data_IF_767446175893
#
_entry.id   IF_767446175893
#
_cell.length_a   1.000
_cell.length_b   1.000
_cell.length_c   1.000
_cell.angle_alpha   90.00
_cell.angle_beta   90.00
_cell.angle_gamma   90.00
#
_symmetry.space_group_name_H-M   'P 1'
#
loop_
_entity.id
_entity.type
_entity.pdbx_description
1 polymer ?
#
# COMPACT_ATOMS: atom_id res chain seq x y z
N UNK A 1 6.64 -30.43 8.38
CA UNK A 1 6.84 -30.98 10.08
C UNK A 1 5.60 -29.69 10.73
N UNK A 2 4.33 -30.22 11.23
CA UNK A 2 3.95 -28.67 12.29
C UNK A 2 4.13 -29.52 13.63
N UNK A 3 4.27 -28.31 14.55
CA UNK A 3 4.03 -28.58 16.25
C UNK A 3 2.61 -28.57 16.55
N UNK A 4 2.05 -29.21 17.05
CA UNK A 4 0.79 -29.02 17.87
C UNK A 4 0.77 -29.16 19.15
N UNK A 5 0.81 -27.90 20.19
CA UNK A 5 0.37 -28.05 21.41
C UNK A 5 -0.63 -27.84 21.99
N UNK A 6 -1.19 -29.22 23.07
CA UNK A 6 -2.54 -29.17 23.23
C UNK A 6 -2.32 -28.74 25.14
N UNK A 7 -3.54 -28.03 25.42
CA UNK A 7 -3.14 -27.03 26.29
C UNK A 7 -4.79 -27.69 27.54
N UNK A 8 -4.65 -27.52 28.46
CA UNK A 8 -5.77 -27.77 29.04
C UNK A 8 -6.80 -26.91 28.94
N UNK A 9 -8.23 -26.79 28.86
CA UNK A 9 -9.25 -25.61 28.90
C UNK A 9 -8.69 -24.45 30.07
N UNK A 10 -8.85 -23.10 29.78
CA UNK A 10 -8.65 -22.10 30.96
C UNK A 10 -7.34 -21.62 31.36
N UNK A 11 -6.25 -21.98 30.19
CA UNK A 11 -4.98 -21.45 30.57
C UNK A 11 -4.82 -21.11 29.13
N UNK A 12 -4.87 -19.45 29.24
CA UNK A 12 -4.66 -18.97 27.40
C UNK A 12 -3.36 -17.85 28.20
N UNK A 13 -2.32 -17.19 27.41
CA UNK A 13 -1.41 -16.58 27.17
C UNK A 13 -0.31 -16.19 27.86
N UNK A 14 0.28 -17.19 28.58
CA UNK A 14 1.77 -16.52 29.08
C UNK A 14 2.50 -17.91 28.68
N UNK A 15 2.05 -19.30 28.80
CA UNK A 15 3.47 -19.95 28.59
C UNK A 15 3.92 -19.99 26.83
N UNK A 16 2.80 -19.63 26.28
CA UNK A 16 3.22 -19.93 24.77
C UNK A 16 4.29 -19.37 24.03
N UNK A 17 4.44 -18.41 24.89
CA UNK A 17 5.56 -17.45 23.69
C UNK A 17 7.24 -18.59 23.86
N UNK A 18 7.81 -19.11 24.61
CA UNK A 18 8.78 -20.21 25.05
C UNK A 18 8.43 -21.14 23.76
N UNK A 19 7.78 -21.90 23.77
CA UNK A 19 6.99 -23.26 23.16
C UNK A 19 7.19 -22.95 21.31
N UNK A 20 6.52 -21.27 21.18
CA UNK A 20 6.59 -20.66 19.92
C UNK A 20 7.95 -20.59 19.28
N UNK A 21 9.09 -20.18 20.77
CA UNK A 21 10.33 -19.69 20.21
C UNK A 21 11.15 -20.65 19.97
N UNK A 22 10.96 -21.88 20.87
CA UNK A 22 11.59 -23.27 20.66
C UNK A 22 10.96 -23.68 19.45
N UNK A 23 10.05 -23.63 19.21
CA UNK A 23 9.83 -24.16 17.27
C UNK A 23 10.12 -23.62 16.22
N UNK A 24 10.24 -21.95 16.47
CA UNK A 24 10.80 -21.17 16.00
C UNK A 24 12.56 -21.19 15.36
N UNK A 25 13.10 -21.40 17.00
CA UNK A 25 14.51 -22.08 16.75
C UNK A 25 14.85 -23.10 15.75
N UNK A 26 14.06 -24.17 16.47
CA UNK A 26 13.80 -25.61 15.99
C UNK A 26 13.46 -25.59 13.76
N UNK A 27 13.57 -24.00 13.25
CA UNK A 27 12.71 -24.12 12.03
C UNK A 27 11.39 -24.92 11.79
N UNK A 28 10.58 -24.85 12.85
CA UNK A 28 9.74 -25.47 12.47
C UNK A 28 8.34 -24.45 11.78
N UNK A 29 7.89 -24.27 10.48
CA UNK A 29 6.91 -23.54 9.79
C UNK A 29 5.87 -22.84 10.09
N UNK A 30 5.47 -23.75 10.95
CA UNK A 30 3.98 -23.66 11.37
C UNK A 30 4.22 -23.93 13.24
N UNK A 31 2.96 -23.80 13.97
CA UNK A 31 2.56 -23.65 15.54
C UNK A 31 1.27 -23.56 15.63
N UNK A 32 0.38 -24.43 16.03
CA UNK A 32 -0.57 -24.84 16.30
C UNK A 32 -0.82 -25.01 18.11
N UNK A 33 -1.60 -24.02 18.25
CA UNK A 33 -1.88 -23.87 19.84
C UNK A 33 -3.31 -24.43 20.00
N UNK A 34 -3.57 -25.13 20.92
CA UNK A 34 -5.42 -25.52 21.23
C UNK A 34 -5.48 -26.01 22.41
N UNK A 35 -6.74 -25.87 22.92
CA UNK A 35 -7.14 -26.75 24.23
C UNK A 35 -8.17 -27.39 23.97
N UNK A 36 -9.20 -27.61 22.52
CA UNK A 36 -9.76 -28.69 21.96
C UNK A 36 -10.81 -28.01 22.05
N UNK A 37 -11.26 -26.50 22.25
CA UNK A 37 -12.12 -25.52 21.61
C UNK A 37 -12.07 -24.33 20.99
N UNK A 38 -10.60 -23.94 21.28
CA UNK A 38 -10.07 -23.06 20.55
C UNK A 38 -8.65 -23.29 20.31
N UNK A 39 -8.55 -23.15 18.71
CA UNK A 39 -7.17 -23.42 17.52
C UNK A 39 -6.90 -22.33 17.37
N UNK A 40 -5.81 -22.07 17.60
CA UNK A 40 -4.94 -20.95 17.17
C UNK A 40 -3.57 -21.15 16.14
N UNK A 41 -3.41 -21.22 14.78
CA UNK A 41 -2.82 -20.81 13.58
C UNK A 41 -1.74 -20.22 13.64
N UNK A 42 -0.41 -21.02 13.83
CA UNK A 42 0.42 -19.55 13.77
C UNK A 42 1.63 -19.70 13.01
N UNK A 43 2.15 -18.83 11.98
CA UNK A 43 3.29 -18.63 11.42
C UNK A 43 4.46 -18.62 12.07
N UNK A 44 5.76 -19.05 12.67
CA UNK A 44 7.14 -18.49 13.45
C UNK A 44 8.02 -18.13 12.54
N UNK A 45 7.99 -18.46 10.99
CA UNK A 45 8.76 -17.09 10.00
C UNK A 45 8.01 -15.97 9.79
N UNK A 46 7.18 -15.81 10.08
CA UNK A 46 6.22 -14.26 9.95
C UNK A 46 6.86 -13.05 11.08
N UNK A 47 6.16 -12.15 10.25
CA UNK A 47 6.67 -10.57 10.25
C UNK A 47 6.26 -10.20 11.68
N UNK A 48 6.58 -9.47 12.39
CA UNK A 48 5.62 -9.05 13.49
C UNK A 48 5.68 -9.46 15.11
N UNK A 49 4.94 -8.97 15.49
CA UNK A 49 4.65 -9.54 17.40
C UNK A 49 3.96 -10.60 17.25
N UNK A 50 3.86 -11.46 18.27
CA UNK A 50 3.53 -13.14 18.01
C UNK A 50 1.98 -12.98 17.99
N UNK A 51 1.38 -11.51 18.09
CA UNK A 51 -0.17 -12.02 17.75
C UNK A 51 -0.76 -11.57 16.45
N UNK A 52 0.30 -10.70 16.08
CA UNK A 52 0.48 -10.61 14.88
C UNK A 52 0.87 -11.71 13.82
N UNK A 53 1.58 -12.54 14.21
CA UNK A 53 1.89 -13.84 13.19
C UNK A 53 1.16 -15.35 13.40
N UNK A 54 -0.55 -14.92 14.35
CA UNK A 54 -1.47 -15.29 14.57
C UNK A 54 -2.16 -15.35 12.82
N UNK A 55 -2.51 -16.46 11.80
CA UNK A 55 -3.30 -16.31 10.62
C UNK A 55 -4.72 -16.65 10.72
N UNK A 56 -4.87 -17.66 12.12
CA UNK A 56 -6.48 -17.67 12.26
C UNK A 56 -6.46 -18.14 13.98
N UNK A 57 -7.67 -17.67 14.04
CA UNK A 57 -8.12 -18.05 15.27
C UNK A 57 -9.81 -18.78 15.45
N UNK A 58 -9.71 -20.08 15.44
CA UNK A 58 -11.02 -20.92 15.08
C UNK A 58 -11.35 -21.48 16.76
N UNK A 59 -12.43 -20.61 16.87
CA UNK A 59 -13.01 -21.48 18.15
C UNK A 59 -14.68 -22.40 18.02
N UNK A 60 -14.17 -23.47 18.35
CA UNK A 60 -15.75 -24.77 17.72
C UNK A 60 -16.70 -24.47 18.31
N UNK A 61 -16.88 -23.54 19.24
CA UNK A 61 -18.66 -23.51 20.05
C UNK A 61 -19.17 -22.53 19.15
N UNK A 62 -17.84 -21.46 18.80
CA UNK A 62 -18.46 -19.91 17.92
C UNK A 62 -19.00 -20.09 16.66
N UNK A 63 -18.11 -20.83 15.85
CA UNK A 63 -18.14 -21.21 14.88
C UNK A 63 -18.85 -22.17 14.00
N UNK A 64 -19.22 -21.54 12.52
CA UNK A 64 -19.91 -22.37 11.61
C UNK A 64 -19.14 -23.47 11.64
N UNK A 65 -19.80 -24.87 11.62
CA UNK A 65 -19.48 -26.67 11.26
C UNK A 65 -18.58 -26.47 10.05
N UNK A 66 -19.35 -26.15 8.24
CA UNK A 66 -18.87 -26.29 7.48
C UNK A 66 -17.30 -25.55 7.63
N UNK A 67 -17.41 -24.41 8.44
CA UNK A 67 -16.35 -23.62 8.23
C UNK A 67 -14.96 -23.69 8.76
N UNK A 68 -15.54 -24.70 10.17
CA UNK A 68 -14.49 -25.31 11.30
C UNK A 68 -14.30 -26.46 10.30
N UNK A 69 -14.61 -27.29 9.52
CA UNK A 69 -14.31 -28.27 9.32
C UNK A 69 -13.22 -27.84 7.85
N UNK A 70 -13.64 -27.09 7.07
CA UNK A 70 -12.64 -26.49 6.00
C UNK A 70 -11.66 -25.71 6.22
N UNK A 71 -11.70 -25.17 7.82
CA UNK A 71 -10.23 -25.05 8.24
C UNK A 71 -9.41 -25.90 8.56
N UNK A 72 -10.07 -27.16 9.65
CA UNK A 72 -9.00 -28.03 10.32
C UNK A 72 -8.60 -29.10 8.97
N UNK A 73 -9.03 -28.88 8.15
CA UNK A 73 -8.77 -29.90 7.03
C UNK A 73 -8.00 -29.24 6.16
N UNK A 74 -7.69 -27.88 6.10
CA UNK A 74 -7.16 -26.28 5.04
C UNK A 74 -5.88 -26.91 5.75
N UNK A 75 -5.52 -26.80 7.23
CA UNK A 75 -4.09 -26.76 7.56
C UNK A 75 -3.72 -27.84 9.05
N UNK A 76 -4.82 -28.98 8.95
CA UNK A 76 -4.21 -30.26 9.44
C UNK A 76 -4.33 -31.30 8.71
N UNK A 77 -5.25 -31.59 7.44
CA UNK A 77 -5.00 -32.71 6.54
C UNK A 77 -3.66 -33.45 6.04
N UNK A 78 -4.03 -34.58 6.74
CA UNK A 78 -2.22 -35.15 6.88
C UNK A 78 -1.62 -35.14 5.16
N UNK A 79 -2.19 -35.99 4.07
CA UNK A 79 -1.65 -35.61 2.85
C UNK A 79 -1.09 -34.39 2.51
N UNK A 80 -2.13 -32.81 2.97
CA UNK A 80 -1.48 -31.60 3.01
C UNK A 80 -0.72 -31.43 3.56
N UNK A 81 -0.09 -31.84 4.78
CA UNK A 81 0.68 -31.43 5.74
C UNK A 81 2.04 -32.06 4.78
N UNK A 82 2.32 -33.07 4.75
CA UNK A 82 3.42 -34.02 4.20
C UNK A 82 3.68 -33.41 2.33
N UNK A 83 2.54 -33.19 1.73
CA UNK A 83 2.81 -32.24 0.56
C UNK A 83 3.28 -31.18 0.88
N UNK A 84 3.11 -30.08 1.87
CA UNK A 84 3.51 -28.46 1.61
C UNK A 84 2.47 -27.87 1.58
N UNK A 85 1.08 -28.37 0.98
CA UNK A 85 -0.20 -27.33 0.14
C UNK A 85 -0.69 -27.07 1.89
N UNK A 86 -0.47 -27.28 3.00
CA UNK A 86 -0.80 -26.85 3.80
C UNK A 86 -0.87 -25.48 4.35
N UNK A 87 0.98 -25.48 4.70
CA UNK A 87 1.85 -24.52 4.37
C UNK A 87 1.23 -23.31 4.00
N UNK A 88 1.80 -23.62 2.40
CA UNK A 88 1.22 -22.70 1.62
C UNK A 88 -0.09 -21.83 1.53
N UNK A 89 -1.10 -22.55 1.81
CA UNK A 89 -2.17 -22.01 2.42
C UNK A 89 -1.79 -21.18 3.37
N UNK A 90 -1.89 -21.73 4.80
CA UNK A 90 -1.41 -20.79 5.73
C UNK A 90 -0.62 -19.64 5.51
N UNK A 91 0.30 -19.84 4.28
CA UNK A 91 0.95 -18.68 4.28
C UNK A 91 -0.02 -17.69 3.53
N UNK A 92 -0.12 -18.12 2.32
CA UNK A 92 -1.39 -17.49 1.77
C UNK A 92 -2.40 -16.47 2.19
N UNK A 93 -3.12 -17.05 3.50
CA UNK A 93 -4.03 -16.47 4.48
C UNK A 93 -3.44 -15.65 5.33
N UNK A 94 -2.48 -15.71 5.83
CA UNK A 94 -1.64 -14.92 6.18
C UNK A 94 -1.35 -13.77 5.83
N UNK A 95 -0.54 -13.82 4.54
CA UNK A 95 -0.67 -12.46 3.48
C UNK A 95 -1.87 -11.66 3.15
N UNK A 96 -2.95 -12.05 3.47
CA UNK A 96 -4.20 -11.52 3.00
C UNK A 96 -4.63 -10.55 4.60
N UNK A 97 -4.61 -11.89 5.68
CA UNK A 97 -4.91 -10.81 7.13
C UNK A 97 -3.69 -9.80 7.27
N UNK A 98 -2.15 -9.91 6.81
CA UNK A 98 -1.29 -8.78 7.14
C UNK A 98 -1.81 -7.85 6.14
N UNK A 99 -2.07 -7.80 4.86
CA UNK A 99 -2.47 -6.87 3.94
C UNK A 99 -3.75 -6.09 4.12
N UNK A 100 -4.82 -6.88 5.00
CA UNK A 100 -5.72 -5.98 5.72
C UNK A 100 -5.48 -5.29 6.90
N UNK A 101 -4.74 -5.66 7.64
CA UNK A 101 -3.86 -4.77 8.91
C UNK A 101 -3.30 -3.53 8.49
N UNK A 102 -2.19 -3.98 7.39
CA UNK A 102 -1.69 -2.53 6.87
C UNK A 102 -2.60 -1.52 6.19
N UNK A 103 -3.86 -2.12 5.27
CA UNK A 103 -4.62 -1.21 5.07
C UNK A 103 -5.50 -0.65 5.75
N UNK A 104 -6.03 -1.47 7.19
CA UNK A 104 -6.67 -0.51 8.22
C UNK A 104 -5.80 0.37 9.13
N UNK A 105 -4.95 0.10 9.25
CA UNK A 105 -3.08 0.91 9.76
C UNK A 105 -2.97 2.48 8.74
N UNK A 106 -2.95 2.19 7.38
CA UNK A 106 -2.89 2.94 6.45
C UNK A 106 -3.93 4.08 6.42
N UNK A 107 -5.41 3.91 6.33
CA UNK A 107 -6.61 3.89 6.21
C UNK A 107 -6.94 5.58 7.05
N UNK A 108 -6.56 5.24 8.32
CA UNK A 108 -6.68 6.35 8.90
C UNK A 108 -5.57 7.77 9.01
N UNK A 109 -4.23 7.38 8.36
CA UNK A 109 -3.66 8.29 8.11
C UNK A 109 -3.40 8.68 6.46
N UNK A 110 -4.19 8.04 5.54
CA UNK A 110 -4.23 8.35 4.42
C UNK A 110 -5.75 8.94 4.50
N UNK A 111 -6.81 9.12 5.14
CA UNK A 111 -7.60 10.01 5.26
C UNK A 111 -7.39 11.42 5.93
N UNK A 112 -6.74 11.22 6.92
CA UNK A 112 -5.74 12.36 7.66
C UNK A 112 -4.97 13.59 6.35
N UNK A 113 -4.34 12.43 5.70
CA UNK A 113 -3.70 13.40 4.41
C UNK A 113 -4.25 13.49 3.54
N UNK A 114 -5.37 12.74 2.92
CA UNK A 114 -6.51 13.85 2.33
C UNK A 114 -6.95 14.69 2.33
N UNK A 115 -7.31 15.04 3.62
CA UNK A 115 -7.77 16.74 4.25
C UNK A 115 -6.67 17.40 4.63
N UNK A 116 -5.26 16.90 4.96
CA UNK A 116 -4.26 18.34 4.97
C UNK A 116 -3.84 19.06 3.84
N UNK A 117 -4.14 18.19 2.56
CA UNK A 117 -3.62 18.32 1.41
C UNK A 117 -4.63 17.90 0.57
N UNK A 118 -6.03 18.65 0.66
CA UNK A 118 -7.11 17.95 0.00
C UNK A 118 -7.14 18.35 -1.33
N UNK A 119 -7.08 17.28 -2.61
CA UNK A 119 -6.68 17.26 -3.97
C UNK A 119 -8.05 18.06 -4.83
N UNK A 120 -8.11 18.34 -5.91
CA UNK A 120 -9.53 18.95 -6.60
C UNK A 120 -10.44 18.22 -6.74
N UNK A 121 -10.50 16.52 -6.74
CA UNK A 121 -11.38 15.73 -7.05
C UNK A 121 -12.36 15.69 -5.39
N UNK A 122 -11.46 15.72 -4.60
CA UNK A 122 -11.98 15.58 -3.15
C UNK A 122 -13.04 17.00 -2.74
N UNK A 123 -12.59 18.29 -3.43
CA UNK A 123 -13.18 19.51 -3.75
C UNK A 123 -14.13 19.51 -4.51
N UNK A 124 -14.18 19.08 -5.70
CA UNK A 124 -15.06 18.63 -6.67
C UNK A 124 -16.44 17.61 -6.23
N UNK A 125 -16.03 16.63 -5.44
CA UNK A 125 -17.20 15.57 -5.70
C UNK A 125 -17.81 16.25 -3.74
N UNK A 126 -16.71 17.03 -3.25
CA UNK A 126 -17.88 17.96 -1.98
C UNK A 126 -18.88 18.94 -2.93
N UNK A 127 -17.87 19.42 -3.92
CA UNK A 127 -19.48 20.94 -4.17
C UNK A 127 -20.39 20.35 -5.11
N UNK A 128 -20.35 18.90 -5.92
CA UNK A 128 -21.22 18.02 -6.82
C UNK A 128 -22.31 17.73 -6.04
N UNK A 129 -21.90 17.09 -3.98
CA UNK A 129 -22.96 16.84 -3.63
C UNK A 129 -23.52 18.05 -2.63
N UNK A 130 -22.15 18.64 -2.94
CA UNK A 130 -23.71 20.53 -2.50
C UNK A 130 -24.23 20.88 -3.48
N UNK A 131 -24.34 20.40 -4.91
CA UNK A 131 -24.89 20.99 -5.59
C UNK A 131 -26.37 19.95 -5.49
N UNK A 132 -25.86 18.94 -5.36
CA UNK A 132 -26.82 17.68 -5.17
C UNK A 132 -28.13 17.74 -3.80
N UNK A 133 -27.66 18.56 -2.69
CA UNK A 133 -28.59 18.68 -1.37
C UNK A 133 -29.03 20.40 -2.21
N UNK A 134 -28.22 21.19 -2.52
CA UNK A 134 -29.48 22.53 -2.52
C UNK A 134 -29.33 23.11 -3.87
N UNK A 135 -28.53 22.54 -4.97
CA UNK A 135 -29.18 23.18 -6.82
C UNK A 135 -27.84 24.16 -6.49
N UNK A 136 -26.92 24.81 -5.99
CA UNK A 136 -26.42 25.61 -5.81
C UNK A 136 -24.59 25.16 -5.65
N UNK A 137 -24.06 25.00 -6.97
CA UNK A 137 -22.56 24.70 -6.81
C UNK A 137 -21.32 25.37 -6.41
N UNK A 138 -20.81 24.73 -4.59
CA UNK A 138 -19.95 25.96 -4.15
C UNK A 138 -18.87 25.77 -4.67
N UNK A 139 -17.86 27.03 -4.71
CA UNK A 139 -16.98 27.40 -5.76
C UNK A 139 -15.58 26.06 -4.34
N UNK A 140 -14.82 25.72 -5.54
CA UNK A 140 -13.52 24.73 -4.78
C UNK A 140 -13.17 25.55 -3.62
N UNK A 141 -12.85 27.21 -3.81
CA UNK A 141 -12.30 27.92 -2.40
C UNK A 141 -13.04 27.75 -1.20
N UNK A 142 -14.55 27.49 -1.49
CA UNK A 142 -15.29 27.34 -0.35
C UNK A 142 -15.21 26.40 0.24
N UNK A 143 -15.58 24.69 -0.91
CA UNK A 143 -14.96 23.37 -0.24
C UNK A 143 -13.29 23.37 0.24
N UNK A 144 -12.75 23.85 0.18
CA UNK A 144 -11.30 24.30 1.05
C UNK A 144 -11.02 24.79 1.94
N UNK A 145 -11.94 25.92 2.32
CA UNK A 145 -12.23 26.41 3.52
C UNK A 145 -13.06 25.87 4.80
N UNK A 146 -14.35 24.93 3.99
CA UNK A 146 -14.78 24.03 4.76
C UNK A 146 -14.08 23.07 5.69
N UNK A 147 -13.58 22.52 4.71
CA UNK A 147 -12.70 21.55 5.13
C UNK A 147 -11.33 21.60 6.23
N UNK A 148 -10.83 22.89 5.99
CA UNK A 148 -9.69 23.63 6.76
C UNK A 148 -10.58 23.71 8.25
N UNK A 149 -11.58 24.46 8.02
CA UNK A 149 -12.34 24.64 8.96
C UNK A 149 -12.92 23.39 10.13
N UNK A 150 -13.45 22.12 9.70
CA UNK A 150 -13.29 20.84 9.85
C UNK A 150 -12.50 20.41 10.28
N UNK A 151 -11.25 20.71 9.88
CA UNK A 151 -9.87 19.99 10.39
C UNK A 151 -9.65 20.63 12.24
N UNK A 152 -9.56 22.13 12.20
CA UNK A 152 -9.65 22.57 13.15
C UNK A 152 -11.17 22.53 14.13
N UNK A 153 -11.86 22.30 13.88
CA UNK A 153 -12.95 22.06 14.97
C UNK A 153 -12.89 20.55 15.18
N UNK A 154 -12.26 19.66 14.46
CA UNK A 154 -11.86 18.38 15.01
C UNK A 154 -10.86 18.35 16.08
N UNK A 155 -10.05 19.26 16.19
CA UNK A 155 -9.01 19.18 17.27
C UNK A 155 -8.94 19.01 18.61
N UNK A 156 -10.86 19.06 18.90
CA UNK A 156 -11.43 19.02 20.18
C UNK A 156 -12.53 18.15 20.62
N UNK A 157 -11.87 16.80 20.25
CA UNK A 157 -12.75 15.83 21.50
C UNK A 157 -11.51 14.34 20.97
N UNK A 158 -10.93 13.91 22.44
CA UNK A 158 -10.00 12.65 22.23
C UNK A 158 -10.83 11.02 21.99
N UNK A 159 -11.01 10.28 21.92
CA UNK A 159 -11.97 9.01 22.11
C UNK A 159 -11.19 8.72 23.46
N UNK A 160 -11.81 9.18 24.42
CA UNK A 160 -12.27 8.42 25.50
C UNK A 160 -12.38 6.70 24.77
N UNK A 161 -10.98 5.87 25.19
CA UNK A 161 -11.05 4.36 24.91
C UNK A 161 -10.62 4.28 26.51
N UNK A 162 -11.53 3.10 27.16
CA UNK A 162 -11.12 2.88 28.54
C UNK A 162 -9.65 2.48 28.05
N UNK A 163 -9.07 2.82 29.09
CA UNK A 163 -7.13 2.76 29.64
C UNK A 163 -7.50 1.81 30.06
N UNK A 164 -7.31 0.46 30.14
CA UNK A 164 -6.62 -0.96 31.19
C UNK A 164 -5.71 -0.07 32.00
N UNK A 165 -5.30 0.07 33.32
CA UNK A 165 -4.20 0.41 34.16
C UNK A 165 -2.95 -0.65 33.38
N UNK A 166 -2.42 0.34 32.37
CA UNK A 166 -1.07 -0.40 32.51
C UNK A 166 -0.04 0.02 33.72
N UNK A 167 0.13 -1.34 34.77
CA UNK A 167 1.06 -1.24 36.09
C UNK A 167 2.57 -0.78 35.08
N UNK A 168 3.31 0.08 34.82
CA UNK A 168 4.75 0.40 34.30
C UNK A 168 5.59 -0.05 35.91
N UNK A 169 6.04 -1.05 35.75
CA UNK A 169 7.64 -1.22 36.24
C UNK A 169 8.33 -0.85 35.35
N UNK A 170 9.37 -0.18 36.03
CA UNK A 170 10.64 0.62 35.01
C UNK A 170 11.69 -0.29 34.73
N UNK A 171 12.23 -1.20 33.90
CA UNK A 171 13.35 -1.94 33.55
C UNK A 171 14.54 -0.83 32.67
N UNK A 172 15.66 -1.04 32.56
CA UNK A 172 16.54 0.32 32.40
C UNK A 172 16.70 0.07 30.61
N UNK A 173 16.71 1.35 30.48
CA UNK A 173 17.11 2.04 29.12
C UNK A 173 18.72 1.70 28.62
N UNK A 174 19.07 0.43 28.04
CA UNK A 174 19.97 0.48 27.27
C UNK A 174 19.86 1.12 25.94
N UNK A 175 21.03 1.97 25.58
CA UNK A 175 21.11 2.98 24.48
C UNK A 175 21.55 2.61 23.36
N UNK A 176 20.71 1.40 22.21
CA UNK A 176 21.26 1.25 21.21
C UNK A 176 21.66 2.33 20.39
N UNK A 177 22.80 2.87 20.03
CA UNK A 177 22.64 3.64 18.59
C UNK A 177 22.46 3.43 17.54
N UNK A 178 21.57 3.76 16.79
CA UNK A 178 20.97 3.76 15.48
C UNK A 178 22.14 4.15 14.20
N UNK A 179 22.54 2.81 14.01
CA UNK A 179 23.28 2.39 12.65
C UNK A 179 22.14 2.86 11.16
N UNK A 180 22.31 3.78 10.90
CA UNK A 180 21.61 3.92 9.40
C UNK A 180 22.33 2.86 8.52
N UNK A 181 21.19 2.05 8.14
CA UNK A 181 20.83 0.64 7.33
C UNK A 181 19.61 1.29 6.67
N UNK A 182 19.43 1.53 5.43
CA UNK A 182 18.80 0.79 4.55
C UNK A 182 17.34 0.58 4.17
N UNK A 183 16.53 0.76 4.35
CA UNK A 183 15.39 -0.04 3.63
C UNK A 183 15.41 0.07 2.04
N UNK A 184 15.64 -1.56 2.72
CA UNK A 184 15.49 -2.04 0.82
C UNK A 184 14.04 -2.03 0.83
N UNK A 185 13.57 -1.36 -0.12
CA UNK A 185 12.07 -1.02 -0.76
C UNK A 185 12.56 -1.35 -2.31
N UNK A 186 11.58 -2.38 -3.16
CA UNK A 186 11.31 -2.68 -4.18
C UNK A 186 11.98 -1.47 -5.23
N UNK A 187 13.17 -1.80 -5.94
CA UNK A 187 13.94 -0.47 -6.70
C UNK A 187 13.23 -0.27 -8.03
N UNK A 188 12.79 1.07 -7.82
CA UNK A 188 12.02 1.40 -9.04
C UNK A 188 13.13 1.86 -10.58
N UNK A 189 13.24 0.74 -11.44
CA UNK A 189 14.71 1.06 -12.16
C UNK A 189 13.80 1.06 -13.76
N UNK A 190 14.55 1.36 -14.87
CA UNK A 190 14.57 1.67 -16.24
C UNK A 190 15.82 0.85 -16.86
N UNK A 191 15.54 -0.27 -17.87
CA UNK A 191 16.66 -0.01 -19.03
C UNK A 191 16.83 0.22 -20.19
N UNK A 192 17.37 0.72 -20.64
CA UNK A 192 17.18 2.22 -21.98
C UNK A 192 18.26 1.85 -22.43
N UNK A 193 18.45 0.66 -23.69
CA UNK A 193 19.24 0.83 -24.46
C UNK A 193 20.79 0.50 -23.69
N UNK A 194 20.98 -0.95 -22.99
CA UNK A 194 21.65 -1.33 -22.07
C UNK A 194 22.33 -0.44 -20.97
N UNK A 195 21.47 0.70 -20.68
CA UNK A 195 21.86 1.17 -19.40
C UNK A 195 20.63 1.09 -18.50
N UNK A 196 21.34 0.87 -17.24
CA UNK A 196 20.33 0.79 -16.29
C UNK A 196 19.96 2.17 -15.75
N UNK A 197 19.00 2.43 -15.24
CA UNK A 197 18.72 3.88 -14.26
C UNK A 197 17.77 3.41 -13.01
N UNK A 198 18.23 3.75 -11.59
CA UNK A 198 17.68 3.62 -10.95
C UNK A 198 16.90 4.86 -9.76
N UNK A 199 15.89 5.20 -10.31
CA UNK A 199 15.30 7.11 -9.89
C UNK A 199 14.89 6.87 -8.47
N UNK A 200 14.38 5.97 -7.86
CA UNK A 200 14.33 5.62 -6.32
C UNK A 200 12.38 6.07 -6.52
N UNK A 201 11.72 6.19 -7.18
CA UNK A 201 10.61 6.67 -7.26
C UNK A 201 9.99 6.45 -9.11
N UNK A 202 8.77 5.90 -8.56
CA UNK A 202 7.38 5.37 -9.46
C UNK A 202 7.60 6.77 -10.97
N UNK A 203 7.36 8.50 -10.11
CA UNK A 203 7.20 9.28 -10.87
C UNK A 203 8.40 9.99 -11.63
N UNK A 204 9.71 9.52 -10.76
CA UNK A 204 11.12 10.23 -11.15
C UNK A 204 10.93 8.99 -12.26
N UNK A 205 10.89 7.64 -12.57
CA UNK A 205 11.01 6.65 -13.47
C UNK A 205 10.40 6.86 -14.94
N UNK A 206 9.04 7.10 -14.26
CA UNK A 206 8.49 8.12 -15.45
C UNK A 206 8.87 9.19 -16.52
N UNK A 207 9.23 10.40 -15.68
CA UNK A 207 10.23 11.38 -16.20
C UNK A 207 11.37 10.95 -16.84
N UNK A 208 12.29 9.84 -16.04
CA UNK A 208 13.75 9.50 -17.11
C UNK A 208 12.88 8.86 -18.16
N UNK A 209 12.22 8.30 -18.10
CA UNK A 209 11.70 7.17 -19.36
C UNK A 209 11.24 8.02 -20.65
N UNK A 210 10.82 9.09 -20.20
CA UNK A 210 10.13 10.27 -21.17
C UNK A 210 11.04 10.90 -21.47
N UNK A 211 12.34 11.63 -21.00
CA UNK A 211 13.28 11.92 -21.63
C UNK A 211 14.28 11.41 -22.29
N UNK A 212 14.64 10.11 -22.57
CA UNK A 212 14.69 8.75 -23.32
C UNK A 212 13.98 9.08 -24.50
N UNK A 213 12.95 8.58 -24.15
CA UNK A 213 11.98 8.34 -25.67
C UNK A 213 11.79 9.43 -26.21
N UNK A 214 11.96 10.84 -26.01
CA UNK A 214 12.03 11.90 -26.56
C UNK A 214 13.09 11.85 -27.43
N UNK A 215 14.54 11.57 -26.63
CA UNK A 215 15.73 11.48 -26.88
C UNK A 215 15.82 11.26 -28.17
N UNK A 216 15.51 9.59 -28.32
CA UNK A 216 15.52 8.43 -29.36
C UNK A 216 14.50 8.50 -30.44
N UNK A 217 13.32 9.46 -29.91
CA UNK A 217 12.52 9.75 -31.05
C UNK A 217 11.97 11.00 -31.00
N UNK A 218 12.82 12.08 -31.85
CA UNK A 218 11.74 13.44 -31.68
C UNK A 218 10.96 13.85 -32.13
N UNK A 219 10.03 12.84 -32.46
CA UNK A 219 8.94 13.21 -33.19
C UNK A 219 7.57 12.47 -31.82
N UNK A 220 8.40 11.69 -30.89
CA UNK A 220 7.84 10.93 -30.02
C UNK A 220 6.49 11.75 -28.99
N UNK A 221 6.70 12.74 -28.28
CA UNK A 221 6.22 13.97 -27.58
C UNK A 221 5.23 14.35 -28.46
N UNK A 222 5.58 14.98 -29.57
CA UNK A 222 4.09 15.15 -30.77
C UNK A 222 2.90 14.35 -30.73
N UNK A 223 3.73 13.15 -31.26
CA UNK A 223 2.49 11.56 -31.35
C UNK A 223 1.78 11.24 -30.42
N UNK A 224 2.31 11.79 -28.90
CA UNK A 224 1.65 11.17 -27.69
C UNK A 224 1.04 12.56 -27.20
N UNK A 225 1.64 14.09 -27.34
CA UNK A 225 0.83 14.49 -26.98
C UNK A 225 -0.70 14.68 -27.75
N UNK A 226 -1.05 14.34 -28.87
CA UNK A 226 -1.98 14.40 -29.82
C UNK A 226 -2.76 13.23 -29.40
N UNK A 227 -2.96 12.40 -28.87
CA UNK A 227 -3.69 11.13 -28.21
C UNK A 227 -4.26 11.84 -27.66
N UNK A 228 -5.55 10.59 -27.11
CA UNK A 228 -6.40 11.22 -26.42
C UNK A 228 -6.12 11.52 -24.61
N UNK A 229 -5.73 12.29 -24.06
CA UNK A 229 -5.30 12.43 -22.43
C UNK A 229 -6.17 12.07 -21.62
N UNK A 230 -6.08 12.00 -19.96
CA UNK A 230 -7.04 12.12 -19.25
C UNK A 230 -8.31 13.76 -19.09
N UNK A 231 -9.97 12.94 -19.07
CA UNK A 231 -10.57 13.67 -19.30
C UNK A 231 -10.45 15.62 -19.20
N UNK A 232 -9.59 15.37 -17.90
CA UNK A 232 -9.55 17.23 -18.15
C UNK A 232 -8.29 17.51 -17.85
N UNK A 233 -7.19 16.94 -18.02
CA UNK A 233 -6.04 17.06 -18.29
C UNK A 233 -4.99 16.65 -19.29
N UNK A 234 -3.85 17.32 -19.98
CA UNK A 234 -3.39 16.75 -20.64
C UNK A 234 -1.70 16.04 -19.75
N UNK A 235 -1.32 14.88 -20.23
CA UNK A 235 -0.35 14.47 -19.14
C UNK A 235 1.29 15.01 -19.48
N UNK A 236 1.40 15.82 -20.54
CA UNK A 236 2.29 16.20 -21.32
C UNK A 236 2.01 17.43 -22.41
N UNK A 237 2.59 18.92 -22.45
CA UNK A 237 2.24 20.08 -23.25
C UNK A 237 3.10 20.65 -23.53
N UNK A 238 3.11 21.35 -24.76
CA UNK A 238 4.42 22.64 -24.74
C UNK A 238 4.41 23.69 -23.88
N UNK A 239 3.04 24.29 -23.44
CA UNK A 239 2.89 25.17 -22.42
C UNK A 239 2.63 24.32 -21.13
N UNK A 240 3.28 24.89 -19.80
CA UNK A 240 3.02 24.73 -18.54
C UNK A 240 1.71 24.54 -18.07
N UNK A 241 1.26 25.83 -18.81
CA UNK A 241 -0.47 25.91 -18.53
C UNK A 241 -1.38 25.39 -19.06
N UNK A 242 -0.90 24.44 -19.81
CA UNK A 242 -1.57 23.46 -20.80
C UNK A 242 -2.19 22.21 -20.04
N UNK A 243 -1.04 22.15 -19.19
CA UNK A 243 -1.25 20.86 -18.38
C UNK A 243 -2.53 20.69 -17.57
N UNK A 244 -3.04 21.87 -17.13
CA UNK A 244 -4.06 22.77 -16.35
C UNK A 244 -4.28 23.52 -16.41
N UNK A 245 -5.45 23.62 -17.04
CA UNK A 245 -5.93 24.71 -18.07
C UNK A 245 -6.84 25.48 -16.95
N UNK A 246 -7.21 24.69 -16.14
CA UNK A 246 -8.33 25.52 -15.25
C UNK A 246 -7.95 25.63 -13.93
N UNK A 247 -6.18 25.56 -13.95
CA UNK A 247 -5.43 25.39 -12.35
C UNK A 247 -4.16 25.84 -12.43
N UNK A 248 -3.68 27.30 -12.82
CA UNK A 248 -2.40 27.91 -13.31
C UNK A 248 -1.34 28.10 -11.91
N UNK A 249 -2.17 27.82 -11.22
CA UNK A 249 -1.59 27.37 -9.63
C UNK A 249 -0.81 26.47 -9.59
N UNK A 250 -1.91 25.07 -10.04
CA UNK A 250 -0.81 23.80 -10.33
C UNK A 250 0.15 23.47 -11.17
N UNK A 251 -0.02 24.21 -12.10
CA UNK A 251 1.03 24.37 -13.10
C UNK A 251 2.14 24.82 -12.77
N UNK A 252 2.70 25.72 -12.00
CA UNK A 252 3.79 25.96 -11.29
C UNK A 252 4.58 24.66 -10.22
N UNK A 253 3.40 24.53 -9.73
CA UNK A 253 4.32 23.61 -8.36
C UNK A 253 4.13 21.83 -9.13
N UNK A 254 3.36 21.31 -9.91
CA UNK A 254 3.31 20.13 -10.00
C UNK A 254 3.28 19.80 -11.56
N UNK A 255 4.14 20.87 -12.44
CA UNK A 255 5.22 20.62 -13.81
C UNK A 255 6.63 20.09 -13.82
N UNK A 256 7.29 19.69 -14.55
CA UNK A 256 8.61 19.25 -14.86
C UNK A 256 9.00 19.61 -16.28
N UNK A 257 9.42 20.54 -16.47
CA UNK A 257 10.32 20.28 -17.63
C UNK A 257 11.11 18.62 -18.08
N UNK A 258 10.41 18.42 -19.70
CA UNK A 258 11.59 17.00 -19.22
C UNK A 258 12.51 17.35 -20.53
N UNK A 259 12.17 17.87 -21.40
CA UNK A 259 13.42 18.43 -22.40
C UNK A 259 12.60 19.61 -22.59
N UNK A 260 13.66 20.74 -23.11
CA UNK A 260 13.27 22.22 -23.87
C UNK A 260 12.59 22.63 -24.35
N UNK A 261 11.17 23.15 -23.63
CA UNK A 261 9.56 23.76 -24.32
C UNK A 261 8.66 22.40 -24.24
N UNK A 262 9.31 21.31 -23.34
CA UNK A 262 8.35 20.22 -23.02
C UNK A 262 7.74 19.57 -21.71
N UNK A 263 6.53 20.05 -21.34
CA UNK A 263 6.07 20.00 -19.55
C UNK A 263 5.59 18.71 -19.52
N UNK A 264 5.95 18.07 -18.44
CA UNK A 264 4.93 17.55 -18.05
C UNK A 264 4.83 17.09 -16.39
N UNK A 265 3.28 16.69 -16.43
CA UNK A 265 2.57 16.52 -14.62
C UNK A 265 3.52 16.01 -13.78
N UNK A 266 3.69 16.37 -12.85
CA UNK A 266 4.36 15.30 -11.42
C UNK A 266 3.15 14.45 -10.54
N UNK A 267 1.67 14.85 -10.46
CA UNK A 267 1.08 15.02 -9.38
C UNK A 267 -0.02 13.44 -10.33
N UNK A 268 0.45 12.66 -10.17
CA UNK A 268 0.25 11.09 -10.66
C UNK A 268 0.57 9.93 -9.58
N UNK A 269 -0.90 9.07 -9.51
CA UNK A 269 -0.51 8.13 -8.95
C UNK A 269 0.07 7.28 -9.64
N UNK A 270 0.88 5.96 -8.73
CA UNK A 270 1.83 4.72 -9.45
C UNK A 270 0.59 3.94 -10.21
N UNK A 271 -0.69 3.99 -10.48
CA UNK A 271 -1.89 3.05 -11.28
C UNK A 271 -1.34 4.05 -12.62
N UNK A 272 -1.99 5.29 -12.68
CA UNK A 272 -1.86 6.25 -13.27
C UNK A 272 -0.79 6.60 -14.14
N UNK A 273 0.66 6.63 -13.23
CA UNK A 273 1.84 6.53 -13.79
C UNK A 273 2.29 5.41 -14.75
N UNK A 274 1.72 3.64 -14.35
CA UNK A 274 1.92 2.86 -14.95
C UNK A 274 1.44 2.85 -16.64
N UNK A 275 0.09 3.45 -16.42
CA UNK A 275 -1.05 3.83 -17.34
C UNK A 275 -0.53 4.58 -18.59
N UNK A 276 0.07 5.65 -17.66
CA UNK A 276 1.08 7.08 -18.88
C UNK A 276 1.72 5.79 -19.51
N UNK A 277 3.05 4.83 -18.87
CA UNK A 277 4.38 4.52 -19.44
C UNK A 277 3.63 3.51 -20.41
N UNK A 278 2.79 2.49 -20.22
CA UNK A 278 1.98 2.06 -21.31
C UNK A 278 0.64 2.52 -22.52
N UNK A 279 0.80 3.35 -22.47
CA UNK A 279 0.21 3.92 -23.36
C UNK A 279 1.24 4.80 -24.60
N UNK A 280 2.45 4.78 -23.71
CA UNK A 280 4.08 5.36 -23.98
C UNK A 280 4.34 4.63 -25.12
N UNK A 281 4.45 3.09 -24.60
CA UNK A 281 5.30 2.52 -25.32
C UNK A 281 4.25 1.33 -26.15
N UNK A 282 2.88 1.85 -26.57
CA UNK A 282 2.07 1.90 -27.19
C UNK A 282 2.37 2.45 -28.44
N UNK A 283 2.94 3.74 -28.60
CA UNK A 283 2.93 4.21 -29.80
C UNK A 283 4.27 4.70 -30.79
N UNK A 284 5.09 4.06 -29.72
CA UNK A 284 6.75 3.61 -30.20
C UNK A 284 6.94 2.64 -30.82
N UNK A 285 8.17 2.55 -31.76
CA UNK A 285 8.40 1.40 -32.73
C UNK A 285 9.02 0.64 -32.17
N UNK A 286 8.30 -0.10 -32.11
CA UNK A 286 8.16 -1.82 -31.72
C UNK A 286 9.85 -2.38 -31.94
N UNK A 287 10.55 -1.71 -32.44
CA UNK A 287 12.42 -1.99 -32.68
C UNK A 287 12.53 -1.21 -31.06
N UNK A 288 12.29 -0.03 -30.77
CA UNK A 288 12.31 1.04 -29.59
C UNK A 288 11.84 -0.08 -28.43
N UNK A 289 10.59 -0.23 -28.41
CA UNK A 289 10.51 -0.67 -27.44
C UNK A 289 10.43 -2.11 -26.62
N UNK A 290 11.20 -3.18 -27.81
CA UNK A 290 11.95 -3.99 -27.59
C UNK A 290 13.34 -3.46 -26.33
N UNK A 291 13.64 -2.29 -26.79
CA UNK A 291 14.96 -2.27 -25.41
C UNK A 291 14.65 -1.70 -24.27
N UNK A 292 13.03 -1.66 -23.67
CA UNK A 292 12.88 -1.21 -22.87
C UNK A 292 12.35 -1.94 -21.57
N UNK A 293 12.93 -2.12 -20.82
CA UNK A 293 12.46 -3.08 -19.66
C UNK A 293 12.72 -1.46 -18.16
N UNK A 294 11.36 -1.88 -17.25
CA UNK A 294 11.45 -1.08 -15.87
C UNK A 294 10.69 -1.55 -15.24
N UNK A 295 10.22 -0.93 -13.69
CA UNK A 295 9.76 -1.74 -12.62
C UNK A 295 9.64 0.08 -11.75
N UNK A 296 8.31 -0.31 -10.78
CA UNK A 296 7.50 0.97 -10.57
C UNK A 296 7.37 0.08 -8.94
#
# INVERSE_FOLDING_TARGET
>A
MIFIVVKKAGMSDWADRQLFEYAFLQGIPMVIFTNGQEWSFYLTNAQGSYDERRVYKLDLLESDIEESIYRLERYLQYDWVCSGEALEATLSDYQNVARTREIEAALPKAWKSLLEEPDSLLLELLADKVEDLCGYKPDLDVCSRFITTVMRNHVDVPPQYPTLPRTRNPLPAERIETDDRVRAGSECFIMFEGKTYKPGSAIRTMLKLFQRLAEADPGFLDRFAAMKHGSKRKYIARNRLELYPDRPDLAKQCSVEIIPGWWMGKNFSKRDIKHIIEMALGIISPTLRAKIQYEL
#
